data_IF_122043019490
#
_entry.id   IF_122043019490
#
_cell.length_a   1.000
_cell.length_b   1.000
_cell.length_c   1.000
_cell.angle_alpha   90.00
_cell.angle_beta   90.00
_cell.angle_gamma   90.00
#
_symmetry.space_group_name_H-M   'P 1'
#
loop_
_entity.id
_entity.type
_entity.pdbx_description
1 polymer ?
#
# COMPACT_ATOMS: atom_id res chain seq x y z
N UNK A 1 -7.03 13.64 5.55
CA UNK A 1 -5.57 13.80 5.13
C UNK A 1 -4.57 13.70 6.04
N UNK A 2 -4.69 15.28 6.46
CA UNK A 2 -3.17 15.70 7.70
C UNK A 2 -3.46 15.06 8.97
N UNK A 3 -4.73 14.61 9.45
CA UNK A 3 -4.67 13.80 10.86
C UNK A 3 -4.20 12.08 10.56
N UNK A 4 -4.41 11.54 9.61
CA UNK A 4 -3.93 10.53 9.01
C UNK A 4 -2.57 10.41 9.11
N UNK A 5 -1.84 11.48 7.97
CA UNK A 5 -0.61 11.63 8.16
C UNK A 5 0.40 11.24 9.19
N UNK A 6 -0.41 12.57 10.80
CA UNK A 6 0.05 12.75 11.62
C UNK A 6 0.44 11.58 12.36
N UNK A 7 -0.51 10.99 12.40
CA UNK A 7 -0.59 9.91 12.96
C UNK A 7 0.05 8.49 13.19
N UNK A 8 0.12 7.92 11.21
CA UNK A 8 1.17 7.49 10.81
C UNK A 8 2.54 7.89 10.99
N UNK A 9 2.79 9.16 11.15
CA UNK A 9 4.41 9.51 11.21
C UNK A 9 4.60 9.17 13.25
N UNK A 10 3.89 9.34 13.80
CA UNK A 10 3.44 9.04 15.31
C UNK A 10 3.56 7.34 15.69
N UNK A 11 3.46 6.86 14.87
CA UNK A 11 3.01 5.46 15.09
C UNK A 11 4.33 4.33 14.56
N UNK A 12 4.86 5.19 12.91
CA UNK A 12 5.93 4.28 12.37
C UNK A 12 7.26 4.82 13.09
N UNK A 13 7.23 6.39 13.88
CA UNK A 13 8.39 6.35 14.65
C UNK A 13 8.51 5.47 15.97
N UNK A 14 7.18 5.40 16.53
CA UNK A 14 7.31 4.53 17.96
C UNK A 14 7.50 3.08 17.34
N UNK A 15 7.09 2.56 16.11
CA UNK A 15 7.71 1.25 15.68
C UNK A 15 8.94 1.04 15.39
N UNK A 16 9.72 1.88 14.87
CA UNK A 16 11.21 1.75 14.35
C UNK A 16 12.22 2.28 15.73
N UNK A 17 11.52 2.61 16.37
CA UNK A 17 12.16 2.38 18.12
C UNK A 17 12.24 1.56 18.67
N UNK A 18 11.02 0.85 18.56
CA UNK A 18 10.69 -0.49 19.07
C UNK A 18 11.87 -1.50 18.48
N UNK A 19 11.81 -1.64 17.09
CA UNK A 19 12.42 -2.29 16.52
C UNK A 19 14.28 -2.38 16.41
N UNK A 20 14.68 -1.06 17.09
CA UNK A 20 16.20 -0.84 17.62
C UNK A 20 16.27 -1.48 19.16
N UNK A 21 15.26 -0.94 19.55
CA UNK A 21 15.43 -1.35 21.23
C UNK A 21 15.57 -2.73 21.37
N UNK A 22 15.03 -3.89 20.17
CA UNK A 22 14.91 -5.18 20.39
C UNK A 22 16.20 -5.56 19.23
N UNK A 23 16.72 -5.05 18.58
CA UNK A 23 18.35 -5.33 17.91
C UNK A 23 17.55 -6.17 16.77
N UNK A 24 16.45 -5.46 16.08
CA UNK A 24 15.74 -5.96 14.68
C UNK A 24 16.80 -5.43 13.74
N UNK A 25 17.51 -6.56 13.21
CA UNK A 25 18.21 -6.74 11.59
C UNK A 25 16.84 -5.65 10.39
N UNK A 26 17.11 -4.39 10.00
CA UNK A 26 15.91 -3.91 9.38
C UNK A 26 16.61 -4.55 8.24
N UNK A 27 17.46 -4.53 7.72
CA UNK A 27 17.99 -5.04 6.14
C UNK A 27 17.14 -6.63 5.83
N UNK A 28 16.89 -6.96 6.77
CA UNK A 28 16.20 -8.66 6.67
C UNK A 28 14.28 -8.58 6.90
N UNK A 29 13.78 -7.11 6.93
CA UNK A 29 12.60 -6.74 6.63
C UNK A 29 11.33 -6.31 6.05
N UNK A 30 10.48 -6.61 6.16
CA UNK A 30 9.78 -5.75 5.14
C UNK A 30 8.55 -4.74 5.75
N UNK A 31 8.09 -3.72 5.47
CA UNK A 31 7.16 -2.84 6.54
C UNK A 31 5.58 -3.04 5.31
N UNK A 32 4.78 -3.50 5.82
CA UNK A 32 3.48 -3.51 5.74
C UNK A 32 2.89 -2.06 6.14
N UNK A 33 2.56 -1.03 5.56
CA UNK A 33 1.81 -0.14 6.08
C UNK A 33 0.31 0.25 5.57
N UNK A 34 -0.27 0.95 6.02
CA UNK A 34 -1.59 1.75 5.42
C UNK A 34 -0.89 3.07 4.59
N UNK A 35 -1.26 3.29 3.68
CA UNK A 35 -1.21 4.44 2.63
C UNK A 35 -1.88 5.56 3.65
N UNK A 36 -1.65 7.09 3.27
CA UNK A 36 -2.04 8.15 3.71
C UNK A 36 -3.08 8.30 3.03
N UNK A 37 -4.57 8.06 3.64
CA UNK A 37 -5.48 8.78 2.93
C UNK A 37 -6.60 9.35 3.98
N UNK A 38 -7.72 9.60 3.33
CA UNK A 38 -8.72 10.38 4.71
C UNK A 38 -9.34 9.03 4.83
N UNK A 39 -10.00 9.58 6.06
CA UNK A 39 -10.69 8.10 6.57
C UNK A 39 -11.95 8.10 5.59
N UNK A 40 -12.94 6.68 5.81
CA UNK A 40 -13.91 6.22 5.02
C UNK A 40 -14.86 6.87 5.36
N UNK A 41 -15.18 7.58 6.41
CA UNK A 41 -16.90 8.75 6.83
C UNK A 41 -15.92 10.07 6.55
N UNK A 42 -14.91 10.35 6.20
CA UNK A 42 -14.86 11.43 5.81
C UNK A 42 -15.60 12.58 4.74
N UNK A 43 -16.24 13.11 4.70
CA UNK A 43 -16.41 14.12 3.45
C UNK A 43 -15.97 14.57 2.65
N UNK A 44 -14.15 15.06 3.32
CA UNK A 44 -12.97 15.51 2.54
C UNK A 44 -12.91 14.16 1.95
N UNK A 45 -12.79 14.61 -0.11
CA UNK A 45 -11.23 13.30 -0.81
C UNK A 45 -10.52 13.88 -0.83
N UNK A 46 -9.21 13.05 -1.23
CA UNK A 46 -8.15 13.32 -1.51
C UNK A 46 -7.70 12.79 -2.79
N UNK A 47 -7.28 13.39 -4.09
CA UNK A 47 -6.58 12.44 -5.04
C UNK A 47 -5.74 12.09 -4.58
N UNK A 48 -5.35 11.22 -6.05
CA UNK A 48 -4.11 10.02 -5.63
C UNK A 48 -2.71 11.06 -5.61
N UNK A 49 -2.83 12.07 -5.95
CA UNK A 49 -1.43 13.13 -6.37
C UNK A 49 -1.14 13.23 -4.55
N UNK A 50 -2.31 13.65 -3.86
CA UNK A 50 -2.25 14.39 -2.29
C UNK A 50 -2.13 13.41 -1.44
N UNK A 51 -2.12 12.02 -1.46
CA UNK A 51 -2.02 10.38 -1.32
C UNK A 51 -0.82 9.94 -1.20
N UNK A 52 -0.61 10.23 -2.80
CA UNK A 52 0.83 9.94 -2.77
C UNK A 52 1.87 10.70 -2.10
N UNK A 53 1.77 12.00 -2.15
CA UNK A 53 2.98 13.64 -1.46
C UNK A 53 2.61 12.93 0.05
N UNK A 54 1.34 12.45 0.83
CA UNK A 54 1.35 12.81 2.23
C UNK A 54 2.00 11.08 2.59
N UNK A 55 1.76 10.09 2.02
CA UNK A 55 2.41 9.07 1.83
C UNK A 55 3.80 9.05 2.01
N UNK A 56 4.73 9.08 1.16
CA UNK A 56 5.73 8.96 0.78
C UNK A 56 6.48 10.37 1.62
N UNK A 57 5.72 11.27 2.59
CA UNK A 57 6.02 12.22 3.13
C UNK A 57 6.25 11.47 4.76
N UNK A 58 4.90 10.92 4.92
CA UNK A 58 5.11 10.14 5.97
C UNK A 58 6.10 8.85 6.67
N UNK A 59 6.68 8.55 5.12
CA UNK A 59 7.56 7.32 5.18
C UNK A 59 9.02 7.67 5.21
N UNK A 60 8.79 9.16 4.25
CA UNK A 60 10.49 10.29 4.44
C UNK A 60 10.85 10.46 5.79
N UNK A 61 10.10 10.66 6.67
CA UNK A 61 10.22 11.25 8.00
C UNK A 61 10.47 9.90 9.15
N UNK A 62 10.30 8.63 8.58
CA UNK A 62 9.80 8.04 9.97
C UNK A 62 10.57 6.53 9.40
N UNK A 63 11.20 5.71 8.60
CA UNK A 63 11.22 4.65 8.10
C UNK A 63 12.83 4.79 7.79
N UNK A 64 13.83 4.01 8.46
CA UNK A 64 15.08 4.16 7.83
C UNK A 64 15.44 3.67 6.84
N UNK A 65 16.57 4.48 5.78
CA UNK A 65 16.74 3.65 4.34
C UNK A 65 17.25 2.20 4.72
N UNK A 66 17.75 1.76 5.79
CA UNK A 66 17.70 0.23 6.07
C UNK A 66 17.19 -1.10 5.27
N UNK A 67 15.72 -0.33 5.55
CA UNK A 67 14.77 -1.26 5.13
C UNK A 67 14.28 -1.51 3.39
N UNK A 68 14.03 -2.86 3.00
CA UNK A 68 14.51 -2.94 2.00
C UNK A 68 13.17 -2.54 0.91
N UNK A 69 12.27 -2.75 1.53
CA UNK A 69 11.17 -2.59 0.95
C UNK A 69 9.72 -2.30 1.83
N UNK A 70 8.75 -1.88 1.35
CA UNK A 70 7.35 -1.35 1.80
C UNK A 70 6.43 -2.07 1.06
N UNK A 71 5.71 -2.60 1.46
CA UNK A 71 4.28 -3.57 0.70
C UNK A 71 3.29 -3.04 1.83
N UNK A 72 2.41 -2.11 0.66
CA UNK A 72 1.04 -0.89 1.17
C UNK A 72 0.05 -2.46 1.00
N UNK A 73 -0.58 -2.30 2.28
CA UNK A 73 -2.23 -2.86 2.26
C UNK A 73 -2.99 -1.99 1.73
N UNK A 74 -4.17 -2.78 0.76
CA UNK A 74 -5.42 -2.45 0.38
C UNK A 74 -6.04 -1.33 0.68
N UNK A 75 -6.45 -2.19 2.28
CA UNK A 75 -7.33 -1.76 2.95
C UNK A 75 -8.81 -2.11 2.79
N UNK A 76 -9.57 -0.57 3.28
CA UNK A 76 -11.25 -1.07 2.44
C UNK A 76 -11.00 0.01 0.92
N UNK A 77 -9.94 0.26 0.36
CA UNK A 77 -10.15 0.62 -1.34
C UNK A 77 -10.88 -0.45 -1.85
N UNK A 78 -11.05 -0.19 -2.61
CA UNK A 78 -11.51 -0.77 -4.49
C UNK A 78 -10.33 -1.41 -4.90
N UNK A 79 -10.52 -2.24 -5.67
CA UNK A 79 -9.38 -2.76 -6.46
C UNK A 79 -8.14 -1.45 -7.45
N UNK A 80 -9.45 -1.18 -7.93
CA UNK A 80 -8.83 0.47 -9.08
C UNK A 80 -8.31 1.33 -7.95
N UNK A 81 -8.73 2.05 -7.22
CA UNK A 81 -8.04 3.24 -6.50
C UNK A 81 -6.92 2.35 -6.00
N UNK A 82 -6.61 1.42 -5.01
CA UNK A 82 -5.35 0.36 -4.67
C UNK A 82 -4.35 1.05 -5.51
N UNK A 83 -4.81 0.67 -6.75
CA UNK A 83 -3.71 1.04 -8.33
C UNK A 83 -3.42 1.87 -8.12
N UNK A 84 -4.22 2.37 -8.36
CA UNK A 84 -3.97 4.26 -9.04
C UNK A 84 -3.54 4.43 -7.97
N UNK A 85 -3.90 4.64 -6.32
CA UNK A 85 -3.19 5.54 -5.31
C UNK A 85 -1.39 4.77 -5.49
N UNK A 86 -1.03 3.52 -5.50
CA UNK A 86 0.30 3.03 -5.70
C UNK A 86 1.10 3.84 -6.95
N UNK A 87 0.56 3.53 -8.19
CA UNK A 87 1.06 3.74 -9.30
C UNK A 87 1.34 5.40 -8.98
N UNK A 88 0.45 6.48 -8.27
CA UNK A 88 1.08 8.27 -7.68
C UNK A 88 1.58 7.86 -6.83
N UNK A 89 1.98 7.22 -5.61
CA UNK A 89 3.11 7.06 -4.92
C UNK A 89 4.37 6.63 -5.74
N UNK A 90 4.31 5.77 -6.04
CA UNK A 90 5.59 5.57 -6.93
C UNK A 90 6.03 6.46 -8.26
N UNK A 91 5.22 7.33 -8.87
CA UNK A 91 5.75 8.01 -9.64
C UNK A 91 5.97 9.64 -8.67
N UNK A 92 5.54 9.91 -7.81
CA UNK A 92 5.90 11.13 -6.76
C UNK A 92 7.04 11.53 -7.00
N UNK A 93 7.25 12.67 -7.52
CA UNK A 93 8.43 12.93 -7.48
C UNK A 93 9.60 13.57 -5.65
N UNK A 94 10.34 12.61 -5.54
CA UNK A 94 10.59 12.69 -4.34
C UNK A 94 11.99 11.64 -3.90
N UNK A 95 12.80 11.32 -3.12
CA UNK A 95 13.63 10.44 -3.06
C UNK A 95 13.19 9.42 -1.80
N UNK A 96 13.01 7.51 -2.62
CA UNK A 96 12.24 6.65 -2.30
C UNK A 96 13.23 5.87 -2.09
N UNK A 97 14.57 6.14 -1.02
CA UNK A 97 15.04 4.76 -0.87
C UNK A 97 14.96 3.09 -0.89
N UNK A 98 13.23 3.29 -0.80
CA UNK A 98 13.05 1.77 -0.37
C UNK A 98 12.36 0.98 -1.68
N UNK A 99 12.12 -0.31 -1.90
CA UNK A 99 11.42 -0.52 -3.00
C UNK A 99 9.60 -0.27 -2.61
N UNK A 100 9.10 -0.01 -3.52
CA UNK A 100 7.11 0.67 -2.86
C UNK A 100 6.84 -0.55 -3.50
N UNK A 101 5.85 -1.46 -2.96
CA UNK A 101 5.02 -2.22 -4.03
C UNK A 101 3.81 -2.55 -3.22
N UNK A 102 2.84 -3.60 -3.32
CA UNK A 102 1.95 -3.81 -2.77
C UNK A 102 2.09 -4.87 -1.84
N UNK A 103 1.41 -5.42 -0.92
CA UNK A 103 0.57 -6.54 -0.36
C UNK A 103 -0.68 -6.75 0.00
N UNK A 104 -1.47 -7.18 -1.01
CA UNK A 104 -2.91 -6.78 -1.07
C UNK A 104 -3.55 -8.08 -0.72
N UNK A 105 -4.75 -7.87 -0.47
CA UNK A 105 -5.80 -9.05 0.08
C UNK A 105 -6.82 -9.19 -1.21
N UNK A 106 -7.68 -8.04 -0.49
CA UNK A 106 -8.93 -7.73 -1.27
C UNK A 106 -8.88 -7.33 -2.60
N UNK A 107 -8.18 -5.81 -2.80
CA UNK A 107 -7.44 -5.46 -3.96
C UNK A 107 -7.11 -6.82 -5.13
N UNK A 108 -6.90 -7.57 -4.81
CA UNK A 108 -6.09 -8.80 -6.01
C UNK A 108 -7.37 -9.74 -6.24
N UNK A 109 -7.84 -9.94 -4.80
CA UNK A 109 -9.50 -11.12 -5.13
C UNK A 109 -10.52 -11.10 -5.14
N UNK A 110 -10.98 -9.63 -5.08
CA UNK A 110 -12.38 -9.33 -5.31
C UNK A 110 -12.76 -9.79 -6.62
N UNK A 111 -12.22 -9.43 -7.73
CA UNK A 111 -13.10 -10.19 -8.83
C UNK A 111 -13.10 -11.13 -9.22
N UNK A 112 -11.62 -11.85 -8.70
CA UNK A 112 -11.63 -13.01 -8.52
C UNK A 112 -12.57 -14.24 -7.90
N UNK A 113 -13.06 -13.98 -7.05
CA UNK A 113 -13.88 -14.14 -6.02
C UNK A 113 -15.49 -14.25 -6.88
N UNK A 114 -15.52 -12.84 -7.24
CA UNK A 114 -17.09 -12.71 -7.88
C UNK A 114 -17.20 -13.54 -9.32
N UNK A 115 -15.95 -13.78 -9.64
CA UNK A 115 -15.62 -14.85 -11.69
C UNK A 115 -16.28 -16.22 -10.92
N UNK A 116 -15.08 -16.32 -9.91
CA UNK A 116 -15.26 -18.07 -9.58
C UNK A 116 -16.40 -18.11 -9.10
N UNK A 117 -17.35 -17.81 -7.72
CA UNK A 117 -18.29 -18.16 -7.27
C UNK A 117 -18.51 -19.64 -6.53
N UNK A 118 -17.51 -19.96 -6.68
CA UNK A 118 -17.41 -21.70 -6.12
C UNK A 118 -17.17 -22.75 -7.16
N UNK A 119 -17.42 -22.44 -8.30
CA UNK A 119 -18.13 -23.18 -9.40
C UNK A 119 -16.43 -23.18 -10.23
N UNK A 120 -16.55 -24.94 -10.30
CA UNK A 120 -15.19 -25.47 -10.93
C UNK A 120 -15.04 -24.91 -12.65
N UNK A 121 -16.46 -24.62 -13.31
CA UNK A 121 -16.49 -24.35 -14.52
C UNK A 121 -16.09 -22.71 -14.74
N UNK A 122 -15.90 -22.10 -13.83
CA UNK A 122 -15.39 -20.85 -13.37
C UNK A 122 -13.94 -20.63 -13.22
N UNK A 123 -13.25 -21.56 -13.10
CA UNK A 123 -11.84 -21.58 -12.56
C UNK A 123 -10.70 -20.56 -13.54
N UNK A 124 -11.01 -20.60 -14.73
CA UNK A 124 -10.28 -20.19 -16.25
C UNK A 124 -10.91 -18.33 -15.56
N UNK A 125 -11.89 -18.26 -15.97
CA UNK A 125 -12.29 -17.10 -15.83
C UNK A 125 -11.39 -16.36 -14.27
N UNK A 126 -12.24 -16.77 -13.97
CA UNK A 126 -11.20 -16.37 -12.13
C UNK A 126 -10.07 -15.71 -12.01
N UNK A 127 -9.08 -16.85 -12.77
CA UNK A 127 -7.70 -16.91 -13.14
C UNK A 127 -6.99 -16.10 -14.33
N UNK A 128 -8.18 -15.74 -15.08
CA UNK A 128 -7.79 -14.62 -16.12
C UNK A 128 -7.99 -12.89 -15.78
N UNK A 129 -9.29 -12.88 -14.01
CA UNK A 129 -9.20 -11.58 -13.16
C UNK A 129 -8.39 -11.63 -12.63
N UNK A 130 -7.70 -12.62 -12.06
CA UNK A 130 -6.43 -12.55 -11.19
C UNK A 130 -5.53 -11.87 -11.79
N UNK A 131 -4.69 -12.62 -12.92
CA UNK A 131 -3.71 -11.79 -14.03
C UNK A 131 -4.15 -10.82 -13.97
N UNK A 132 -5.45 -10.07 -14.63
CA UNK A 132 -6.06 -8.95 -14.54
C UNK A 132 -5.21 -7.83 -13.73
N UNK A 133 -5.03 -8.46 -12.28
CA UNK A 133 -5.18 -7.63 -11.25
C UNK A 133 -3.57 -7.64 -11.07
N UNK A 134 -2.93 -8.76 -11.06
CA UNK A 134 -1.55 -8.84 -11.25
C UNK A 134 -0.45 -8.34 -12.06
N UNK A 135 -1.19 -8.21 -12.98
CA UNK A 135 -0.14 -7.86 -14.46
C UNK A 135 -0.17 -6.03 -15.03
N UNK A 136 -1.24 -5.55 -14.07
CA UNK A 136 -1.89 -3.90 -13.94
C UNK A 136 -0.22 -3.47 -14.28
N UNK A 137 -0.29 -2.29 -15.11
CA UNK A 137 1.08 -1.61 -15.80
C UNK A 137 1.73 -0.91 -14.29
N UNK A 138 0.95 -0.64 -13.26
CA UNK A 138 1.30 0.10 -12.12
C UNK A 138 2.14 -0.51 -11.19
N UNK A 139 2.68 -1.74 -11.26
CA UNK A 139 3.36 -2.60 -10.57
C UNK A 139 5.18 -2.60 -11.36
N UNK A 140 5.09 -2.03 -12.51
CA UNK A 140 6.74 -2.15 -12.89
C UNK A 140 7.34 -1.07 -12.83
#
# INVERSE_FOLDING_TARGET
>A
LERCQKVTETVLAAVYKALNDHHVYLEGTILKPNMVTPGQSSSKKATAAEIAKATVTALQRTVPPAVPGIMFLSGGQTEEEASVNLDAINKYNAKKPWALSFSYGRALQASVLKAWQGKKENIKTAQDELLKRALLKYFV
#
